data_IF_834908828835
#
_entry.id   IF_834908828835
#
_cell.length_a   1.000
_cell.length_b   1.000
_cell.length_c   1.000
_cell.angle_alpha   90.00
_cell.angle_beta   90.00
_cell.angle_gamma   90.00
#
_symmetry.space_group_name_H-M   'P 1'
#
loop_
_entity.id
_entity.type
_entity.pdbx_description
1 polymer ?
#
# COMPACT_ATOMS: atom_id res chain seq x y z
N UNK A 1 -20.34 40.19 -53.19
CA UNK A 1 -21.23 39.74 -53.87
C UNK A 1 -22.27 39.66 -52.79
N UNK A 2 -23.60 40.02 -52.73
CA UNK A 2 -24.84 39.92 -52.17
C UNK A 2 -25.20 39.70 -50.73
N UNK A 3 -25.44 40.90 -50.47
CA UNK A 3 -26.24 41.01 -49.15
C UNK A 3 -27.46 40.87 -49.95
N UNK A 4 -28.91 40.37 -48.88
CA UNK A 4 -30.05 41.10 -48.98
C UNK A 4 -31.09 40.27 -47.53
N UNK A 5 -31.41 41.17 -46.93
CA UNK A 5 -32.24 40.77 -45.72
C UNK A 5 -33.84 40.87 -45.83
N UNK A 6 -34.55 40.09 -45.31
CA UNK A 6 -35.73 40.37 -43.94
C UNK A 6 -36.84 40.73 -45.05
N UNK A 7 -38.55 40.34 -45.30
CA UNK A 7 -39.25 40.65 -45.13
C UNK A 7 -40.27 40.20 -44.33
N UNK A 8 -41.16 41.09 -43.20
CA UNK A 8 -42.33 40.72 -42.37
C UNK A 8 -43.52 40.94 -42.82
N UNK A 9 -44.46 39.91 -42.21
CA UNK A 9 -45.64 40.24 -43.43
C UNK A 9 -46.78 39.82 -42.21
N UNK A 10 -47.29 40.56 -41.95
CA UNK A 10 -48.73 40.34 -40.50
C UNK A 10 -49.59 40.48 -41.16
N UNK A 11 -50.79 39.37 -41.18
CA UNK A 11 -52.19 39.87 -41.44
C UNK A 11 -52.86 39.02 -40.11
N UNK A 12 -53.81 39.53 -39.78
CA UNK A 12 -54.91 40.07 -38.88
C UNK A 12 -56.33 38.99 -38.69
N UNK A 13 -56.64 38.68 -37.72
CA UNK A 13 -58.14 38.73 -37.44
C UNK A 13 -59.00 37.54 -38.13
N UNK A 14 -59.20 36.74 -36.60
CA UNK A 14 -60.63 36.18 -36.13
C UNK A 14 -60.55 35.83 -34.71
N UNK A 15 -61.08 36.78 -34.21
CA UNK A 15 -61.98 36.28 -32.80
C UNK A 15 -62.74 35.19 -32.81
N UNK A 16 -62.75 33.95 -32.11
CA UNK A 16 -64.27 33.48 -31.53
C UNK A 16 -64.80 32.79 -30.34
N UNK A 17 -65.46 33.13 -29.81
CA UNK A 17 -65.94 32.89 -28.33
C UNK A 17 -66.75 31.53 -27.64
N UNK A 18 -65.86 30.64 -27.53
CA UNK A 18 -66.44 29.89 -26.85
C UNK A 18 -65.82 29.36 -25.81
N UNK A 19 -66.53 29.43 -24.34
CA UNK A 19 -66.59 28.30 -23.46
C UNK A 19 -65.59 27.49 -22.50
N UNK A 20 -65.22 28.58 -21.16
CA UNK A 20 -64.44 28.31 -20.30
C UNK A 20 -65.12 27.51 -19.47
N UNK A 21 -65.06 26.24 -19.22
CA UNK A 21 -64.98 25.55 -17.93
C UNK A 21 -63.83 25.39 -17.33
N UNK A 22 -63.40 26.52 -16.64
CA UNK A 22 -62.53 26.31 -15.67
C UNK A 22 -63.09 25.28 -15.06
N UNK A 23 -62.25 24.32 -14.75
CA UNK A 23 -61.81 23.24 -13.65
C UNK A 23 -60.56 23.44 -12.73
N UNK A 24 -60.95 23.64 -11.70
CA UNK A 24 -60.13 23.89 -10.69
C UNK A 24 -58.79 22.80 -10.89
N UNK A 25 -57.53 22.67 -11.22
CA UNK A 25 -56.63 21.38 -10.85
C UNK A 25 -56.52 21.66 -9.71
N UNK A 26 -56.32 20.52 -8.49
CA UNK A 26 -55.82 20.31 -7.69
C UNK A 26 -54.70 20.66 -7.44
N UNK A 27 -54.19 21.36 -6.23
CA UNK A 27 -52.80 21.65 -5.91
C UNK A 27 -52.07 20.53 -6.22
N UNK A 28 -50.87 20.72 -6.77
CA UNK A 28 -49.79 19.60 -6.91
C UNK A 28 -48.50 19.35 -5.91
N UNK A 29 -49.02 18.71 -5.36
CA UNK A 29 -47.87 18.32 -4.06
C UNK A 29 -46.79 18.83 -3.98
N UNK A 30 -45.83 19.53 -3.32
CA UNK A 30 -44.48 19.90 -3.95
C UNK A 30 -43.88 19.12 -3.01
N UNK A 31 -42.70 18.78 -4.06
CA UNK A 31 -41.79 17.01 -4.08
C UNK A 31 -41.08 17.80 -2.33
N UNK A 32 -41.60 16.66 -1.47
CA UNK A 32 -40.65 16.56 -0.19
C UNK A 32 -39.17 17.02 -0.48
N UNK A 33 -38.84 18.27 -0.04
CA UNK A 33 -37.11 18.23 -0.06
C UNK A 33 -36.58 17.43 0.56
N UNK A 34 -35.89 16.11 -0.27
CA UNK A 34 -34.86 15.20 0.18
C UNK A 34 -34.15 15.48 1.42
N UNK A 35 -34.43 15.51 2.65
CA UNK A 35 -33.01 16.08 3.37
C UNK A 35 -32.10 15.54 3.05
N UNK A 36 -31.19 16.39 2.29
CA UNK A 36 -29.57 16.24 2.14
C UNK A 36 -29.26 15.52 3.22
N UNK A 37 -29.14 14.11 3.33
CA UNK A 37 -28.02 12.74 4.10
C UNK A 37 -26.29 13.58 3.62
N UNK A 38 -25.79 14.67 4.47
CA UNK A 38 -24.54 15.04 4.14
C UNK A 38 -23.47 13.22 4.25
N UNK A 39 -23.59 12.80 3.19
CA UNK A 39 -22.42 11.82 3.34
C UNK A 39 -21.29 12.42 3.97
N UNK A 40 -21.48 12.33 4.91
CA UNK A 40 -19.52 12.79 5.29
C UNK A 40 -18.75 11.38 4.86
N UNK A 41 -17.75 11.25 3.62
CA UNK A 41 -17.40 10.03 2.97
C UNK A 41 -16.12 10.74 4.24
N UNK A 42 -15.79 9.48 5.03
CA UNK A 42 -14.76 9.54 5.83
C UNK A 42 -13.61 9.49 5.27
N UNK A 43 -12.68 10.48 4.34
CA UNK A 43 -11.73 9.93 3.95
C UNK A 43 -10.16 9.41 4.84
N UNK A 44 -10.19 7.94 4.97
CA UNK A 44 -9.02 7.47 5.19
C UNK A 44 -7.83 8.57 4.88
N UNK A 45 -7.19 8.67 6.20
CA UNK A 45 -5.83 9.85 6.44
C UNK A 45 -5.02 8.20 5.73
N UNK A 46 -4.33 7.93 4.78
CA UNK A 46 -3.18 7.19 4.66
C UNK A 46 -1.96 7.94 5.15
N UNK A 47 -1.39 6.48 6.39
CA UNK A 47 -0.21 6.76 6.93
C UNK A 47 0.28 6.02 6.12
N UNK A 48 2.24 6.43 6.53
CA UNK A 48 3.45 6.12 5.83
C UNK A 48 3.19 4.66 6.02
N UNK A 49 2.72 4.08 7.60
CA UNK A 49 3.00 2.81 7.55
C UNK A 49 1.68 2.13 6.84
N UNK A 50 0.62 2.30 6.79
CA UNK A 50 -0.26 1.89 5.80
C UNK A 50 -0.41 1.39 4.34
N UNK A 51 0.53 2.83 3.24
CA UNK A 51 1.49 2.65 2.25
C UNK A 51 2.43 0.97 2.55
N UNK A 52 2.82 1.11 3.53
CA UNK A 52 4.39 0.10 3.55
C UNK A 52 3.93 -1.20 3.81
N UNK A 53 2.66 -1.27 4.39
CA UNK A 53 1.94 -2.93 4.73
C UNK A 53 1.20 -2.82 3.20
N UNK A 54 0.74 -2.18 2.17
CA UNK A 54 0.05 -2.30 0.98
C UNK A 54 1.00 -2.92 0.29
N UNK A 55 2.23 -2.21 0.48
CA UNK A 55 3.73 -2.76 -0.75
C UNK A 55 3.60 -4.06 -0.03
N UNK A 56 3.95 -4.12 0.94
CA UNK A 56 4.28 -5.20 1.61
C UNK A 56 3.05 -6.70 1.18
N UNK A 57 1.87 -6.11 1.40
CA UNK A 57 0.76 -7.29 1.01
C UNK A 57 1.10 -7.99 -0.73
N UNK A 58 1.14 -6.54 -1.49
CA UNK A 58 1.33 -6.86 -3.00
C UNK A 58 2.56 -7.91 -3.16
N UNK A 59 3.72 -7.29 -2.42
CA UNK A 59 5.08 -8.46 -2.59
C UNK A 59 4.44 -10.11 -1.89
N UNK A 60 3.64 -9.80 -0.95
CA UNK A 60 3.52 -11.69 -0.41
C UNK A 60 2.50 -12.45 -1.41
N UNK A 61 2.16 -11.88 -2.18
CA UNK A 61 1.02 -12.12 -3.36
C UNK A 61 1.85 -13.03 -4.18
N UNK A 62 3.38 -12.94 -4.70
CA UNK A 62 4.41 -13.32 -4.97
C UNK A 62 5.45 -14.48 -4.37
N UNK A 63 5.51 -13.63 -3.20
CA UNK A 63 6.61 -14.43 -2.69
C UNK A 63 6.00 -15.36 -1.56
N UNK A 64 6.08 -16.35 -1.52
CA UNK A 64 5.73 -17.38 -0.61
C UNK A 64 6.90 -18.09 -0.27
N UNK A 65 7.27 -18.47 1.69
CA UNK A 65 8.42 -19.37 1.87
C UNK A 65 8.14 -21.11 1.65
N UNK A 66 8.17 -22.12 1.36
CA UNK A 66 8.45 -23.57 1.95
C UNK A 66 8.92 -23.84 2.51
N UNK A 67 9.28 -25.26 2.90
CA UNK A 67 10.10 -25.87 3.78
C UNK A 67 11.63 -25.87 3.20
N UNK A 68 11.97 -25.83 1.75
CA UNK A 68 13.03 -26.17 0.99
C UNK A 68 13.67 -24.81 0.91
N UNK A 69 12.79 -23.59 0.64
CA UNK A 69 13.16 -22.19 0.16
C UNK A 69 12.30 -21.59 1.16
N UNK A 70 12.63 -21.38 3.00
CA UNK A 70 12.34 -20.68 3.48
C UNK A 70 12.14 -18.99 2.98
N UNK A 71 11.64 -18.45 3.78
CA UNK A 71 11.47 -16.77 3.60
C UNK A 71 12.30 -16.19 4.54
N UNK A 72 13.02 -15.06 4.11
CA UNK A 72 14.11 -14.26 4.64
C UNK A 72 13.49 -13.25 4.95
N UNK A 73 12.37 -12.39 5.58
CA UNK A 73 11.44 -11.33 5.60
C UNK A 73 12.79 -10.47 6.69
N UNK A 74 12.33 -9.36 5.77
CA UNK A 74 13.53 -7.90 6.22
C UNK A 74 12.48 -6.85 7.01
N UNK A 75 12.37 -6.44 8.20
CA UNK A 75 11.83 -5.18 8.60
C UNK A 75 13.01 -4.28 9.45
N UNK A 76 12.62 -3.02 8.93
CA UNK A 76 13.40 -1.97 9.15
C UNK A 76 12.37 -0.86 10.07
N UNK A 77 12.47 -0.91 11.47
CA UNK A 77 11.92 0.41 12.35
C UNK A 77 12.87 1.64 11.92
N UNK A 78 12.21 2.92 12.70
CA UNK A 78 13.70 3.57 12.90
C UNK A 78 14.31 3.76 13.51
N UNK A 79 14.23 2.86 14.36
CA UNK A 79 15.93 2.15 15.66
C UNK A 79 16.49 1.16 15.29
N UNK A 80 15.67 -0.15 14.95
CA UNK A 80 16.49 -1.33 15.10
C UNK A 80 16.13 -1.82 13.83
N UNK A 81 16.77 -3.07 13.59
CA UNK A 81 16.55 -3.97 12.03
C UNK A 81 16.51 -5.42 12.82
N UNK A 82 15.39 -5.89 11.92
CA UNK A 82 14.97 -7.12 12.27
C UNK A 82 15.53 -8.32 10.73
N UNK A 83 15.75 -9.36 10.83
CA UNK A 83 15.38 -10.54 9.79
C UNK A 83 14.90 -11.36 10.29
N UNK A 84 14.06 -12.60 9.84
CA UNK A 84 13.82 -13.68 9.80
C UNK A 84 13.71 -14.82 8.94
N UNK A 85 13.74 -15.43 9.04
CA UNK A 85 13.91 -16.81 8.31
C UNK A 85 12.41 -17.59 8.98
N UNK A 86 11.51 -17.81 7.42
CA UNK A 86 10.18 -17.85 8.28
C UNK A 86 9.48 -19.01 7.20
N UNK A 87 9.45 -20.18 7.58
CA UNK A 87 8.89 -21.20 6.75
C UNK A 87 7.25 -21.12 6.27
N UNK A 88 6.77 -20.74 6.04
CA UNK A 88 5.17 -20.31 5.69
C UNK A 88 4.46 -21.70 5.53
N UNK A 89 4.59 -22.60 5.65
CA UNK A 89 3.87 -23.98 5.74
C UNK A 89 3.43 -24.15 6.58
N UNK A 90 4.63 -24.01 7.45
CA UNK A 90 4.56 -24.99 8.88
C UNK A 90 4.15 -23.49 10.24
N UNK A 91 4.27 -22.15 8.94
CA UNK A 91 4.05 -21.11 10.11
C UNK A 91 4.99 -20.88 11.46
N UNK A 92 6.26 -21.29 10.94
CA UNK A 92 7.30 -21.14 12.23
C UNK A 92 8.39 -20.91 11.68
N UNK A 93 8.96 -19.80 12.33
CA UNK A 93 10.22 -19.24 12.26
C UNK A 93 11.50 -20.08 12.79
N UNK A 94 12.72 -20.31 11.42
CA UNK A 94 13.38 -21.11 11.85
C UNK A 94 14.90 -20.33 12.31
N UNK A 95 14.84 -18.79 11.79
CA UNK A 95 16.22 -18.35 12.32
C UNK A 95 15.61 -16.85 12.42
N UNK A 96 16.46 -16.10 13.50
CA UNK A 96 15.97 -14.70 13.57
C UNK A 96 17.20 -14.10 14.10
N UNK A 97 17.72 -12.87 13.60
CA UNK A 97 18.39 -11.74 13.95
C UNK A 97 17.91 -10.30 14.04
N UNK A 98 18.48 -9.68 15.02
CA UNK A 98 17.78 -7.99 15.32
C UNK A 98 18.92 -7.40 15.83
N UNK A 99 18.96 -6.27 15.76
CA UNK A 99 19.52 -5.31 16.40
C UNK A 99 19.72 -5.43 18.10
N UNK A 100 18.36 -6.19 18.76
CA UNK A 100 18.17 -6.16 20.00
C UNK A 100 18.86 -7.37 20.60
N UNK A 101 19.27 -8.74 19.99
CA UNK A 101 19.89 -9.48 20.31
C UNK A 101 21.21 -9.18 21.24
N UNK A 102 21.47 -9.52 22.67
CA UNK A 102 22.51 -9.28 23.02
C UNK A 102 24.25 -9.42 22.59
N UNK A 103 24.12 -10.20 21.36
CA UNK A 103 25.08 -10.47 20.65
C UNK A 103 25.14 -9.45 20.24
N UNK A 104 24.50 -8.59 19.44
CA UNK A 104 24.40 -7.54 18.52
C UNK A 104 24.41 -5.97 19.32
N UNK A 105 23.60 -6.27 19.98
CA UNK A 105 23.79 -4.99 21.24
C UNK A 105 24.83 -4.43 21.32
N UNK A 106 25.72 -5.10 21.70
CA UNK A 106 27.10 -4.85 22.43
C UNK A 106 28.02 -4.26 21.71
N UNK A 107 28.41 -4.46 20.16
CA UNK A 107 29.16 -4.49 19.53
C UNK A 107 28.41 -2.76 18.27
N UNK A 108 27.15 -2.51 18.56
CA UNK A 108 27.01 -1.59 17.83
C UNK A 108 25.99 -0.72 19.25
N UNK A 109 26.83 0.70 19.14
CA UNK A 109 26.23 1.71 19.45
C UNK A 109 26.09 2.81 18.92
N UNK A 110 24.39 2.58 18.63
CA UNK A 110 23.92 4.15 17.20
C UNK A 110 23.23 5.22 18.16
N UNK A 111 22.90 5.85 17.90
CA UNK A 111 22.23 7.19 18.44
C UNK A 111 20.86 7.38 17.60
N UNK A 112 20.73 7.52 16.47
CA UNK A 112 19.83 7.86 15.77
C UNK A 112 19.04 6.71 14.86
N UNK A 113 19.73 5.39 14.46
CA UNK A 113 19.07 4.28 14.27
C UNK A 113 20.23 3.35 13.25
N UNK A 114 19.59 2.43 12.72
CA UNK A 114 20.89 1.27 11.93
C UNK A 114 21.47 1.88 11.00
N UNK A 115 22.94 2.02 11.11
CA UNK A 115 23.83 2.14 9.96
C UNK A 115 23.81 1.00 8.85
N UNK A 116 24.47 1.26 7.70
CA UNK A 116 24.69 0.41 6.35
C UNK A 116 25.21 -0.92 7.35
N UNK A 117 26.51 -0.28 8.09
CA UNK A 117 27.50 -1.15 8.86
C UNK A 117 26.42 -2.33 9.63
N UNK A 118 25.55 -1.57 9.95
CA UNK A 118 24.55 -2.68 10.96
C UNK A 118 23.78 -3.87 10.55
N UNK A 119 23.27 -3.27 8.99
CA UNK A 119 22.82 -4.80 7.82
C UNK A 119 23.63 -5.20 7.48
N UNK A 120 25.15 -5.03 7.08
CA UNK A 120 26.01 -6.16 6.72
C UNK A 120 25.83 -7.20 8.19
N UNK A 121 26.48 -6.66 9.38
CA UNK A 121 26.23 -7.52 10.16
C UNK A 121 25.24 -8.42 10.70
N UNK A 122 24.16 -7.86 10.42
CA UNK A 122 22.63 -8.87 10.64
C UNK A 122 22.85 -9.20 9.34
N UNK A 123 23.38 -9.08 8.18
CA UNK A 123 22.74 -10.27 7.02
C UNK A 123 24.32 -11.41 7.60
N UNK A 124 25.38 -11.39 8.03
CA UNK A 124 26.66 -12.03 8.80
C UNK A 124 25.70 -13.26 9.01
N UNK A 125 25.24 -12.42 10.69
CA UNK A 125 24.71 -12.93 11.24
C UNK A 125 23.40 -14.43 11.28
N UNK A 126 22.43 -13.69 10.42
CA UNK A 126 21.57 -14.25 9.77
C UNK A 126 21.98 -15.65 8.86
N UNK A 127 23.03 -15.09 8.18
CA UNK A 127 23.47 -16.20 7.17
C UNK A 127 24.06 -17.40 7.87
N UNK A 128 25.15 -16.84 8.72
CA UNK A 128 25.86 -18.21 9.80
C UNK A 128 24.23 -19.13 10.81
N UNK A 129 23.44 -18.43 11.35
CA UNK A 129 22.15 -18.94 12.30
C UNK A 129 21.99 -19.95 10.84
N UNK A 130 21.30 -19.50 9.52
CA UNK A 130 20.78 -20.28 8.75
C UNK A 130 22.04 -21.82 8.51
N UNK A 131 23.01 -21.78 8.06
CA UNK A 131 24.09 -22.67 7.72
C UNK A 131 23.97 -23.73 8.88
N UNK A 132 24.07 -23.23 9.97
CA UNK A 132 24.18 -23.95 11.27
C UNK A 132 22.84 -24.44 11.38
N UNK A 133 21.60 -24.32 10.57
CA UNK A 133 20.20 -25.08 10.06
C UNK A 133 20.25 -25.89 9.13
N UNK A 134 21.23 -25.78 8.34
CA UNK A 134 21.29 -26.26 7.53
C UNK A 134 20.28 -25.79 5.89
N UNK A 135 20.25 -24.45 6.16
CA UNK A 135 19.39 -23.72 5.21
C UNK A 135 20.35 -22.98 4.23
N UNK A 136 20.46 -23.27 2.94
CA UNK A 136 21.11 -22.85 1.73
C UNK A 136 20.30 -21.78 1.14
N UNK A 137 19.33 -22.29 0.44
CA UNK A 137 18.20 -21.59 -0.29
C UNK A 137 16.93 -20.72 0.43
N UNK A 138 16.80 -19.33 0.24
CA UNK A 138 15.71 -18.82 0.46
C UNK A 138 15.30 -17.62 -0.06
N UNK A 139 13.95 -17.44 -0.13
CA UNK A 139 13.68 -16.41 -1.02
C UNK A 139 13.53 -14.79 -0.40
N UNK A 140 13.91 -13.74 -0.84
CA UNK A 140 14.01 -12.65 -0.17
C UNK A 140 13.19 -11.65 -0.19
N UNK A 141 12.61 -11.37 0.97
CA UNK A 141 11.16 -10.28 0.93
C UNK A 141 11.74 -9.04 1.93
N UNK A 142 11.84 -8.12 0.87
CA UNK A 142 11.99 -6.96 1.00
C UNK A 142 11.23 -6.12 2.25
N UNK A 143 10.34 -6.66 2.73
CA UNK A 143 8.82 -5.97 3.95
C UNK A 143 8.21 -4.71 3.01
N UNK A 144 8.16 -4.45 1.91
CA UNK A 144 7.59 -3.52 1.35
C UNK A 144 8.31 -2.28 1.66
N UNK A 145 9.56 -2.38 1.74
CA UNK A 145 10.59 -1.66 1.68
C UNK A 145 11.26 -1.32 -0.09
N UNK A 146 12.00 -0.54 0.06
CA UNK A 146 12.64 -0.42 -1.21
C UNK A 146 13.97 -1.01 -1.75
N UNK A 147 14.49 -2.05 -2.39
CA UNK A 147 15.43 -2.43 -2.27
C UNK A 147 16.91 -1.50 -2.87
N UNK A 148 16.96 -1.24 -1.47
CA UNK A 148 18.35 0.25 -1.28
C UNK A 148 18.71 0.42 -0.27
N UNK A 149 20.09 1.16 -0.21
CA UNK A 149 20.87 1.01 0.83
C UNK A 149 20.88 -0.13 2.01
N UNK A 150 20.42 0.02 3.04
CA UNK A 150 20.43 -0.66 4.30
C UNK A 150 19.67 -2.60 4.00
N UNK A 151 18.92 -1.89 3.27
CA UNK A 151 17.94 -3.75 2.54
C UNK A 151 18.83 -3.94 1.84
N UNK A 152 19.54 -3.85 0.74
CA UNK A 152 20.58 -4.35 -0.28
C UNK A 152 21.82 -4.39 0.38
N UNK A 153 22.48 -3.78 1.65
CA UNK A 153 23.52 -3.94 2.43
C UNK A 153 23.42 -5.24 3.38
N UNK A 154 22.20 -5.43 3.89
CA UNK A 154 22.01 -6.65 4.30
C UNK A 154 21.89 -7.95 3.32
N UNK A 155 21.37 -7.64 2.23
CA UNK A 155 20.79 -8.80 1.24
C UNK A 155 22.73 -9.33 0.69
N UNK A 156 23.27 -8.01 0.40
CA UNK A 156 24.50 -8.19 -0.19
C UNK A 156 25.07 -8.83 0.78
N UNK A 157 25.50 -8.69 2.11
CA UNK A 157 26.54 -9.34 3.16
C UNK A 157 25.83 -10.81 3.48
N UNK A 158 24.12 -11.09 2.92
CA UNK A 158 23.78 -12.66 3.57
C UNK A 158 24.81 -13.95 1.99
N UNK A 159 24.53 -12.95 0.74
CA UNK A 159 24.91 -13.50 -0.27
C UNK A 159 26.10 -13.51 -0.31
N UNK A 160 26.79 -13.07 0.50
CA UNK A 160 28.65 -13.45 0.86
C UNK A 160 28.90 -14.38 1.64
N UNK A 161 28.27 -14.50 2.62
CA UNK A 161 27.95 -16.06 3.92
C UNK A 161 27.60 -16.47 3.20
N UNK A 162 26.83 -16.87 1.99
CA UNK A 162 26.39 -18.47 1.19
C UNK A 162 25.20 -18.54 1.57
N UNK A 163 24.17 -17.73 1.72
CA UNK A 163 22.61 -17.97 1.40
C UNK A 163 22.73 -17.24 -0.26
N UNK A 164 21.75 -18.54 -0.64
CA UNK A 164 21.71 -18.07 -2.36
C UNK A 164 19.86 -17.62 -1.90
N UNK A 165 19.68 -16.82 -2.86
CA UNK A 165 18.51 -15.89 -3.19
C UNK A 165 18.45 -15.00 -4.30
#
# INVERSE_FOLDING_TARGET
>A
MLASPALAGAHSFAASVYGSLLVPSPPVPAPARRAALSVVAKVKVATPQDDRIARHVRLRKKVSGTTERPRLSVFRSNKHLYAQVIDDTKQCTLASASTMHKSLSKEFEYSAGPTIEIAQKIGEVIAKSCLEKGITKVVFDRGGFLYHGRIKALADSAREHGLEF
#
